data_IF_566625874365
#
_entry.id   IF_566625874365
#
_cell.length_a   1.000
_cell.length_b   1.000
_cell.length_c   1.000
_cell.angle_alpha   90.00
_cell.angle_beta   90.00
_cell.angle_gamma   90.00
#
_symmetry.space_group_name_H-M   'P 1'
#
loop_
_entity.id
_entity.type
_entity.pdbx_description
1 polymer ?
#
# COMPACT_ATOMS: atom_id res chain seq x y z
N UNK A 1 -11.35 -25.93 -1.83
CA UNK A 1 -10.67 -25.06 -0.55
C UNK A 1 -11.03 -23.67 -0.83
N UNK A 2 -11.45 -23.30 1.14
CA UNK A 2 -12.08 -21.85 1.16
C UNK A 2 -10.47 -21.22 2.08
N UNK A 3 -10.92 -20.05 1.76
CA UNK A 3 -9.66 -19.21 2.83
C UNK A 3 -9.48 -19.31 3.96
N UNK A 4 -9.89 -20.15 4.76
CA UNK A 4 -9.56 -20.36 6.42
C UNK A 4 -8.88 -22.03 6.38
N UNK A 5 -8.90 -22.66 5.18
CA UNK A 5 -8.05 -23.14 5.27
C UNK A 5 -6.81 -23.57 4.20
N UNK A 6 -6.67 -21.98 3.54
CA UNK A 6 -5.74 -21.72 2.92
C UNK A 6 -4.35 -21.76 4.08
N UNK A 7 -3.11 -22.19 4.27
CA UNK A 7 -2.50 -20.89 4.42
C UNK A 7 -1.05 -20.57 3.64
N UNK A 8 -1.01 -19.17 3.59
CA UNK A 8 -0.28 -18.48 2.49
C UNK A 8 1.13 -17.99 2.96
N UNK A 9 2.26 -18.47 2.69
CA UNK A 9 3.16 -18.13 3.33
C UNK A 9 4.31 -17.56 2.41
N UNK A 10 3.84 -17.49 0.79
CA UNK A 10 4.30 -16.53 -0.04
C UNK A 10 5.14 -15.09 0.94
N UNK A 11 6.33 -14.70 0.28
CA UNK A 11 7.22 -13.49 0.83
C UNK A 11 6.50 -12.52 0.14
N UNK A 12 5.96 -12.49 -1.24
CA UNK A 12 5.22 -11.08 -1.67
C UNK A 12 5.15 -11.18 -3.56
N UNK A 13 4.16 -11.43 -3.91
CA UNK A 13 2.99 -11.23 -2.92
C UNK A 13 2.51 -12.31 -2.36
N UNK A 14 1.53 -11.97 -0.87
CA UNK A 14 1.23 -12.19 0.23
C UNK A 14 -0.06 -12.34 0.76
N UNK A 15 -0.14 -12.89 1.71
CA UNK A 15 -1.55 -12.44 2.13
C UNK A 15 -1.89 -11.24 2.92
N UNK A 16 -2.97 -10.82 2.73
CA UNK A 16 -3.84 -9.79 3.47
C UNK A 16 -4.92 -10.42 4.36
N UNK A 17 -4.71 -9.52 5.11
CA UNK A 17 -5.83 -9.08 6.37
C UNK A 17 -7.36 -9.25 4.93
N UNK A 18 -7.97 -10.14 5.91
CA UNK A 18 -9.58 -10.25 5.01
C UNK A 18 -10.48 -9.11 4.84
N UNK A 19 -10.38 -8.13 5.93
CA UNK A 19 -11.20 -7.01 5.60
C UNK A 19 -10.65 -6.23 5.36
N UNK A 20 -9.16 -6.23 4.63
CA UNK A 20 -8.71 -4.82 3.63
C UNK A 20 -9.12 -5.48 2.28
N UNK A 21 -9.11 -7.14 1.96
CA UNK A 21 -9.57 -6.99 0.51
C UNK A 21 -10.92 -7.14 0.38
N UNK A 22 -11.81 -7.19 1.72
CA UNK A 22 -13.14 -6.98 1.79
C UNK A 22 -13.67 -5.47 0.95
N UNK A 23 -12.98 -4.40 1.63
CA UNK A 23 -12.50 -2.97 1.37
C UNK A 23 -12.44 -2.73 -0.12
N UNK A 24 -11.45 -3.47 -0.60
CA UNK A 24 -10.68 -3.21 -1.70
C UNK A 24 -11.66 -3.68 -3.02
N UNK A 25 -12.58 -4.81 -2.91
CA UNK A 25 -13.47 -5.33 -3.73
C UNK A 25 -14.61 -4.59 -3.39
N UNK A 26 -15.14 -3.84 -2.35
CA UNK A 26 -15.96 -2.82 -2.52
C UNK A 26 -15.94 -1.79 -3.10
N UNK A 27 -15.04 -0.79 -3.25
CA UNK A 27 -13.96 0.24 -3.58
C UNK A 27 -13.58 -0.02 -4.97
N UNK A 28 -13.31 -1.03 -5.48
CA UNK A 28 -13.29 -1.50 -6.52
C UNK A 28 -13.68 -1.18 -8.46
N UNK A 29 -14.89 -0.61 -8.37
CA UNK A 29 -15.49 -0.10 -9.18
C UNK A 29 -15.48 1.22 -9.35
N UNK A 30 -16.01 2.02 -7.89
CA UNK A 30 -16.14 3.21 -7.20
C UNK A 30 -15.19 3.76 -6.16
N UNK A 31 -14.29 4.08 -6.30
CA UNK A 31 -13.63 4.65 -5.24
C UNK A 31 -14.50 6.13 -4.48
N UNK A 32 -14.96 6.34 -3.38
CA UNK A 32 -15.20 7.66 -2.86
C UNK A 32 -15.90 8.14 -3.54
N UNK A 33 -17.18 7.18 -4.92
CA UNK A 33 -17.82 8.49 -5.49
C UNK A 33 -16.66 8.61 -6.78
N UNK A 34 -15.78 8.32 -7.18
CA UNK A 34 -14.59 8.90 -8.51
C UNK A 34 -15.29 8.30 -9.53
N UNK A 35 -16.38 7.49 -9.22
CA UNK A 35 -16.48 6.29 -10.43
C UNK A 35 -14.96 5.45 -11.17
N UNK A 36 -14.33 5.65 -10.56
CA UNK A 36 -12.84 4.66 -10.64
C UNK A 36 -12.20 4.07 -9.48
N UNK A 37 -11.51 2.99 -9.93
CA UNK A 37 -10.48 2.38 -8.99
C UNK A 37 -9.47 2.60 -8.78
N UNK A 38 -9.28 2.67 -7.50
CA UNK A 38 -7.72 3.06 -6.99
C UNK A 38 -6.29 2.83 -8.24
N UNK A 39 -6.89 1.46 -8.86
CA UNK A 39 -5.86 0.87 -9.62
C UNK A 39 -5.38 1.71 -11.34
N UNK A 40 -7.03 2.42 -10.97
CA UNK A 40 -7.20 3.10 -12.44
C UNK A 40 -6.51 4.66 -12.32
N UNK A 41 -6.25 5.27 -11.41
CA UNK A 41 -5.95 6.51 -10.88
C UNK A 41 -4.55 6.92 -11.48
N UNK A 42 -4.48 7.92 -12.00
CA UNK A 42 -3.13 8.68 -12.00
C UNK A 42 -2.22 8.93 -10.78
N UNK A 43 -1.10 8.93 -10.58
CA UNK A 43 -0.36 9.31 -9.44
C UNK A 43 -0.58 10.86 -9.29
N UNK A 44 -0.46 11.25 -9.73
CA UNK A 44 -0.68 12.86 -10.14
C UNK A 44 -2.45 13.29 -9.70
N UNK A 45 -2.78 12.69 -9.58
CA UNK A 45 -4.31 13.08 -9.29
C UNK A 45 -4.36 13.87 -7.59
N UNK A 46 -5.34 14.58 -7.92
CA UNK A 46 -5.47 14.72 -6.42
C UNK A 46 -5.76 13.70 -5.10
N UNK A 47 -6.74 12.68 -5.81
CA UNK A 47 -7.63 11.83 -5.33
C UNK A 47 -6.46 10.87 -4.62
N UNK A 48 -5.45 10.52 -5.98
CA UNK A 48 -4.24 9.58 -5.25
C UNK A 48 -3.32 10.29 -4.28
N UNK A 49 -3.17 11.63 -4.79
CA UNK A 49 -2.34 12.70 -3.16
C UNK A 49 -2.81 12.15 -2.06
N UNK A 50 -4.10 12.08 -1.97
CA UNK A 50 -4.57 12.72 -0.37
C UNK A 50 -4.61 11.23 -0.10
N UNK A 51 -4.96 9.80 -0.70
CA UNK A 51 -4.64 8.42 -0.30
C UNK A 51 -2.99 7.93 -0.23
N UNK A 52 -1.80 8.89 -0.61
CA UNK A 52 -0.79 8.56 -0.47
C UNK A 52 -0.14 9.57 0.67
N UNK A 53 -1.11 10.75 0.59
CA UNK A 53 -0.64 11.53 2.34
C UNK A 53 -1.17 10.56 3.43
N UNK A 54 -2.26 9.69 3.14
CA UNK A 54 -2.96 9.13 4.44
C UNK A 54 -2.18 8.20 4.89
N UNK A 55 -1.53 7.18 3.79
CA UNK A 55 -0.75 6.15 4.01
C UNK A 55 0.46 6.38 4.82
N UNK A 56 1.15 7.66 4.24
CA UNK A 56 2.15 7.98 5.15
C UNK A 56 1.77 8.61 6.54
N UNK A 57 1.02 9.29 6.84
CA UNK A 57 0.51 8.96 7.83
C UNK A 57 0.11 8.18 9.06
N UNK A 58 -0.31 7.21 8.24
CA UNK A 58 -0.70 5.55 9.19
C UNK A 58 0.76 5.38 9.36
N UNK A 59 1.59 5.26 8.54
CA UNK A 59 2.82 4.53 8.56
C UNK A 59 3.60 5.28 9.83
N UNK A 60 3.76 6.29 9.83
CA UNK A 60 4.35 7.38 10.58
C UNK A 60 3.68 7.02 12.19
N UNK A 61 2.41 7.31 11.96
CA UNK A 61 1.49 6.60 13.53
C UNK A 61 1.95 5.10 13.90
N UNK A 62 1.98 4.76 13.37
CA UNK A 62 1.96 3.05 13.22
C UNK A 62 3.24 2.01 13.85
N UNK A 63 4.79 2.95 13.57
CA UNK A 63 5.31 2.58 13.75
C UNK A 63 6.33 3.66 14.19
N UNK A 64 5.77 5.09 14.76
CA UNK A 64 5.95 6.08 15.42
C UNK A 64 7.36 6.57 15.01
N UNK A 65 7.53 7.04 13.92
CA UNK A 65 8.50 7.47 13.02
C UNK A 65 8.45 8.51 13.51
N UNK A 66 9.73 9.53 13.48
CA UNK A 66 9.47 10.81 14.04
C UNK A 66 10.05 11.83 13.43
N UNK A 67 8.87 12.85 13.24
CA UNK A 67 9.13 13.93 12.36
C UNK A 67 10.71 14.43 11.65
N UNK A 68 11.64 13.76 12.35
CA UNK A 68 12.98 13.94 11.49
C UNK A 68 13.33 12.93 10.64
N UNK A 69 12.63 11.99 10.76
CA UNK A 69 12.49 11.01 9.31
C UNK A 69 11.76 11.33 8.16
N UNK A 70 12.33 11.35 6.64
CA UNK A 70 11.25 11.23 5.70
C UNK A 70 10.73 9.60 5.61
N UNK A 71 9.52 9.26 4.92
CA UNK A 71 8.84 8.11 4.65
C UNK A 71 8.67 8.24 3.13
N UNK A 72 9.62 7.07 2.40
CA UNK A 72 9.60 6.92 0.84
C UNK A 72 9.21 5.64 0.93
N UNK A 73 8.37 5.32 -0.41
CA UNK A 73 7.91 4.38 -0.95
C UNK A 73 8.28 4.38 -2.25
N UNK A 74 9.75 3.55 -2.43
CA UNK A 74 10.46 2.93 -3.74
C UNK A 74 9.74 1.90 -4.50
N UNK A 75 10.85 2.20 -5.58
CA UNK A 75 10.36 0.36 -6.26
C UNK A 75 11.54 -0.36 -6.11
N UNK A 76 11.72 -1.73 -6.77
CA UNK A 76 12.60 -2.63 -6.60
C UNK A 76 12.86 -3.86 -5.58
N UNK A 77 11.50 -3.77 -4.57
CA UNK A 77 11.49 -4.29 -3.48
C UNK A 77 12.78 -4.60 -2.80
N UNK A 78 13.02 -5.53 -1.88
CA UNK A 78 13.61 -5.94 -0.78
C UNK A 78 15.09 -5.64 -1.59
N UNK A 79 15.21 -6.34 -2.65
CA UNK A 79 16.65 -6.75 -3.16
C UNK A 79 17.38 -5.80 -4.01
N UNK A 80 16.39 -4.49 -4.68
CA UNK A 80 16.86 -3.26 -4.82
C UNK A 80 17.22 -2.36 -3.81
N UNK A 81 16.84 -2.34 -2.31
CA UNK A 81 17.34 -1.69 -1.08
C UNK A 81 18.90 -2.45 -0.92
N UNK A 82 19.18 -3.51 -1.16
CA UNK A 82 20.76 -3.48 -0.71
C UNK A 82 21.87 -2.74 -1.98
N UNK A 83 20.83 -2.57 -3.21
CA UNK A 83 22.28 -1.58 -3.88
C UNK A 83 21.53 0.14 -2.94
N UNK A 84 20.49 0.56 -3.43
CA UNK A 84 20.08 1.70 -3.07
C UNK A 84 20.32 2.36 -1.69
N UNK A 85 20.62 1.56 -0.68
CA UNK A 85 20.49 2.74 0.39
C UNK A 85 22.06 2.33 0.84
N UNK A 86 23.15 1.36 0.08
CA UNK A 86 24.13 1.71 0.39
C UNK A 86 25.19 2.85 -0.78
N UNK A 87 24.46 2.90 -1.64
CA UNK A 87 24.54 3.63 -3.04
C UNK A 87 24.47 5.60 -2.32
N UNK A 88 23.71 5.86 -1.23
CA UNK A 88 22.87 6.95 -1.38
C UNK A 88 23.66 7.57 -0.67
#
# INVERSE_FOLDING_TARGET
MTRSETFNFSAGPSVLPEEVLQQAQAELLNYHGTGMSVMEMSHRSQVFSDIFQDVKARFRAALSVPDTHEILFLQGGGTAQFSMIPLN
#
